data_IF_626252931620
#
_entry.id   IF_626252931620
#
_cell.length_a   1.000
_cell.length_b   1.000
_cell.length_c   1.000
_cell.angle_alpha   90.00
_cell.angle_beta   90.00
_cell.angle_gamma   90.00
#
_symmetry.space_group_name_H-M   'P 1'
#
loop_
_entity.id
_entity.type
_entity.pdbx_description
1 polymer ?
#
# COMPACT_ATOMS: atom_id res chain seq x y z
N UNK A 1 -23.07 50.90 52.24
CA UNK A 1 -22.28 51.01 51.67
C UNK A 1 -21.95 49.94 51.17
N UNK A 2 -21.77 49.00 51.46
CA UNK A 2 -21.45 47.40 51.09
C UNK A 2 -22.26 46.04 50.62
N UNK A 3 -22.58 46.83 50.55
CA UNK A 3 -23.93 45.77 48.99
C UNK A 3 -23.79 45.76 47.47
N UNK A 4 -23.24 46.94 47.39
CA UNK A 4 -22.29 46.90 45.82
C UNK A 4 -21.36 46.24 45.18
N UNK A 5 -20.09 46.13 46.21
CA UNK A 5 -19.15 45.24 46.17
C UNK A 5 -19.17 43.99 45.88
N UNK A 6 -20.37 43.19 46.08
CA UNK A 6 -20.47 41.62 46.33
C UNK A 6 -21.32 41.63 45.27
N UNK A 7 -21.63 42.15 44.72
CA UNK A 7 -22.31 42.01 42.99
C UNK A 7 -21.34 42.00 41.87
N UNK A 8 -20.68 42.76 41.74
CA UNK A 8 -19.70 42.90 40.68
C UNK A 8 -18.72 41.53 40.74
N UNK A 9 -18.01 41.28 42.41
CA UNK A 9 -17.22 40.30 41.79
C UNK A 9 -17.86 38.80 41.44
N UNK A 10 -18.89 38.44 41.59
CA UNK A 10 -19.23 37.53 41.45
C UNK A 10 -19.58 36.49 39.78
N UNK A 11 -19.95 37.50 39.18
CA UNK A 11 -19.29 37.23 37.61
C UNK A 11 -18.12 37.29 36.94
N UNK A 12 -17.15 37.88 37.54
CA UNK A 12 -15.83 37.86 37.47
C UNK A 12 -15.74 37.04 37.71
N UNK A 13 -15.50 35.95 38.86
CA UNK A 13 -15.22 34.71 39.71
C UNK A 13 -15.76 33.64 38.49
N UNK A 14 -17.07 33.95 38.26
CA UNK A 14 -17.89 32.80 37.38
C UNK A 14 -16.90 32.58 35.91
N UNK A 15 -17.00 33.95 35.66
CA UNK A 15 -16.44 33.84 34.11
C UNK A 15 -15.43 32.70 33.75
N UNK A 16 -14.33 33.45 34.65
CA UNK A 16 -12.63 32.92 35.30
C UNK A 16 -12.67 31.51 35.29
N UNK A 17 -13.95 31.04 36.14
CA UNK A 17 -13.73 29.65 36.59
C UNK A 17 -14.41 28.99 34.90
N UNK A 18 -15.56 29.65 34.38
CA UNK A 18 -16.16 29.06 32.85
C UNK A 18 -15.07 29.02 32.52
N UNK A 19 -13.84 29.99 31.73
CA UNK A 19 -12.24 30.08 31.13
C UNK A 19 -11.52 28.97 31.40
N UNK A 20 -11.31 29.07 32.37
CA UNK A 20 -10.31 27.76 33.24
C UNK A 20 -10.99 26.42 32.97
N UNK A 21 -12.22 26.24 33.24
CA UNK A 21 -12.57 25.04 33.33
C UNK A 21 -12.57 24.62 31.91
N UNK A 22 -12.87 25.72 30.62
CA UNK A 22 -13.07 25.35 29.23
C UNK A 22 -11.44 25.14 28.86
N UNK A 23 -10.55 25.99 29.31
CA UNK A 23 -9.17 25.50 29.02
C UNK A 23 -8.72 24.52 29.36
N UNK A 24 -8.83 23.64 30.56
CA UNK A 24 -8.65 22.43 31.31
C UNK A 24 -9.13 21.16 30.08
N UNK A 25 -11.05 21.52 29.76
CA UNK A 25 -11.41 20.71 28.97
C UNK A 25 -10.83 20.68 27.67
N UNK A 26 -10.86 21.45 27.03
CA UNK A 26 -9.58 21.67 25.75
C UNK A 26 -8.78 21.02 25.85
N UNK A 27 -7.53 21.32 26.82
CA UNK A 27 -6.26 20.77 26.80
C UNK A 27 -6.37 19.21 26.98
N UNK A 28 -7.11 18.80 27.68
CA UNK A 28 -7.52 17.10 27.82
C UNK A 28 -8.51 16.65 26.84
N UNK A 29 -9.56 17.04 26.26
CA UNK A 29 -10.21 16.71 25.30
C UNK A 29 -10.07 16.80 24.32
N UNK A 30 -9.15 17.69 23.14
CA UNK A 30 -8.63 18.09 22.31
C UNK A 30 -8.25 17.54 21.31
N UNK A 31 -7.74 16.24 20.85
CA UNK A 31 -7.37 15.51 20.75
C UNK A 31 -7.61 15.59 19.00
N UNK A 32 -7.34 16.68 18.36
CA UNK A 32 -7.39 17.39 17.05
C UNK A 32 -6.62 18.44 16.48
N UNK A 33 -5.44 18.86 16.98
CA UNK A 33 -4.41 19.83 16.63
C UNK A 33 -5.13 20.67 14.97
N UNK A 34 -5.08 22.23 15.53
CA UNK A 34 -5.92 22.68 14.40
C UNK A 34 -4.65 22.78 13.60
N UNK A 35 -4.00 22.07 13.32
CA UNK A 35 -2.53 21.63 11.88
C UNK A 35 -3.50 20.94 11.49
N UNK A 36 -3.95 19.82 11.91
CA UNK A 36 -5.14 19.10 11.22
C UNK A 36 -5.63 19.53 10.10
N UNK A 37 -6.89 20.82 10.61
CA UNK A 37 -7.45 21.17 9.79
C UNK A 37 -6.97 21.92 8.29
N UNK A 38 -5.66 22.94 8.72
CA UNK A 38 -4.55 23.15 7.63
C UNK A 38 -4.17 22.74 6.60
N UNK A 39 -3.58 21.28 6.95
CA UNK A 39 -3.40 20.62 5.55
C UNK A 39 -4.48 19.78 5.03
N UNK A 40 -5.72 19.95 5.48
CA UNK A 40 -7.05 19.36 4.51
C UNK A 40 -7.37 20.63 3.26
N UNK A 41 -6.89 21.98 3.65
CA UNK A 41 -7.07 23.13 2.67
C UNK A 41 -6.42 23.16 1.79
N UNK A 42 -5.04 22.44 1.47
CA UNK A 42 -4.31 22.71 0.02
C UNK A 42 -5.41 22.07 -1.29
N UNK A 43 -6.15 23.13 -1.70
CA UNK A 43 -6.41 23.29 -2.69
C UNK A 43 -5.44 22.79 -4.15
N UNK A 44 -4.20 21.91 -3.51
CA UNK A 44 -3.35 21.56 -4.29
C UNK A 44 -3.94 21.42 -5.90
N UNK A 45 -3.86 22.22 -6.93
CA UNK A 45 -4.47 22.37 -8.14
C UNK A 45 -4.25 21.21 -8.77
N UNK A 46 -5.58 19.90 -9.23
CA UNK A 46 -4.95 18.79 -10.07
C UNK A 46 -4.39 19.09 -11.34
N UNK A 47 -2.82 19.62 -11.02
CA UNK A 47 -1.93 19.75 -12.11
C UNK A 47 -1.55 18.30 -12.98
N UNK A 48 -1.77 18.76 -14.43
CA UNK A 48 -1.99 17.49 -15.23
C UNK A 48 -0.08 16.46 -14.78
N UNK A 49 -0.16 15.55 -14.61
CA UNK A 49 1.28 15.17 -13.99
C UNK A 49 1.55 14.71 -15.72
N UNK A 50 2.76 15.12 -16.20
CA UNK A 50 3.30 14.62 -17.66
C UNK A 50 4.20 13.58 -16.64
N UNK A 51 3.66 12.38 -17.31
CA UNK A 51 4.81 11.30 -17.12
C UNK A 51 5.87 11.10 -18.31
N UNK A 52 7.56 10.73 -17.44
CA UNK A 52 8.00 10.51 -18.84
C UNK A 52 8.39 9.46 -19.41
N UNK A 53 7.44 8.52 -19.75
CA UNK A 53 7.77 7.00 -19.69
C UNK A 53 8.21 6.83 -20.65
N UNK A 54 8.99 7.33 -22.17
CA UNK A 54 9.01 7.69 -23.34
C UNK A 54 11.02 7.66 -23.13
N UNK A 55 11.04 8.66 -22.27
CA UNK A 55 12.47 8.55 -21.58
C UNK A 55 13.54 8.05 -21.03
N UNK A 56 14.23 7.03 -20.80
CA UNK A 56 15.09 6.62 -20.28
C UNK A 56 15.46 7.70 -19.05
N UNK A 57 16.01 7.67 -18.12
CA UNK A 57 16.67 8.03 -17.05
C UNK A 57 18.29 8.26 -17.14
N UNK A 58 18.64 9.48 -16.91
CA UNK A 58 20.24 9.98 -17.82
C UNK A 58 21.16 9.16 -16.28
N UNK A 59 20.90 8.47 -15.54
CA UNK A 59 21.58 7.45 -14.69
C UNK A 59 21.09 6.82 -13.18
N UNK A 60 21.81 6.61 -12.81
CA UNK A 60 21.04 5.56 -11.64
C UNK A 60 20.09 6.19 -10.67
N UNK A 61 18.93 5.33 -10.52
CA UNK A 61 17.90 5.97 -9.86
C UNK A 61 17.60 6.71 -8.87
N UNK A 62 18.41 6.81 -7.96
CA UNK A 62 18.78 7.12 -6.59
C UNK A 62 19.24 8.49 -6.72
N UNK A 63 19.90 8.94 -7.67
CA UNK A 63 20.44 10.41 -8.02
C UNK A 63 19.29 10.94 -9.15
N UNK A 64 18.57 10.40 -9.35
CA UNK A 64 17.33 11.07 -10.30
C UNK A 64 16.08 12.09 -8.97
N UNK A 65 15.74 13.10 -9.75
CA UNK A 65 14.70 13.97 -8.97
C UNK A 65 13.55 13.31 -7.64
N UNK A 66 13.15 12.43 -8.86
CA UNK A 66 11.59 11.28 -8.68
C UNK A 66 12.29 10.49 -7.57
N UNK A 67 13.56 9.82 -6.92
CA UNK A 67 13.53 9.17 -5.34
C UNK A 67 13.29 9.96 -4.85
N UNK A 68 13.68 11.56 -4.67
CA UNK A 68 13.50 12.32 -3.73
C UNK A 68 12.40 13.05 -3.06
N UNK A 69 11.03 12.12 -3.32
CA UNK A 69 9.88 12.23 -2.86
C UNK A 69 9.76 13.22 -1.04
N UNK A 70 9.04 14.38 -1.17
CA UNK A 70 8.72 15.17 0.20
C UNK A 70 7.74 14.21 1.01
N UNK A 71 8.30 14.09 2.27
CA UNK A 71 7.04 13.46 3.13
C UNK A 71 6.73 14.83 3.92
N UNK A 72 5.00 15.08 4.33
CA UNK A 72 4.66 15.90 4.59
C UNK A 72 5.15 16.06 6.11
N UNK A 73 4.71 17.17 7.21
CA UNK A 73 5.24 17.17 8.31
C UNK A 73 4.56 16.35 9.38
N UNK A 74 3.43 16.06 8.99
CA UNK A 74 2.98 15.16 10.21
C UNK A 74 2.80 13.65 9.48
N UNK A 75 3.82 13.14 8.54
CA UNK A 75 4.57 11.38 8.21
C UNK A 75 5.40 11.75 8.48
N UNK A 76 6.75 12.77 8.84
CA UNK A 76 8.13 13.03 9.20
C UNK A 76 8.54 12.12 10.62
N UNK A 77 7.67 12.17 11.56
CA UNK A 77 8.02 11.12 12.95
C UNK A 77 7.76 9.41 12.45
N UNK A 78 8.36 8.71 13.60
CA UNK A 78 8.17 7.33 13.32
C UNK A 78 7.13 6.35 13.61
N UNK A 79 6.03 8.02 14.77
CA UNK A 79 4.86 7.94 15.67
C UNK A 79 3.72 7.73 14.32
N UNK A 80 3.24 7.06 13.52
CA UNK A 80 2.34 7.17 12.72
C UNK A 80 0.96 8.50 13.17
N UNK A 81 0.26 8.43 11.97
CA UNK A 81 -1.07 8.82 12.13
C UNK A 81 -2.12 7.96 11.52
N UNK A 82 -3.67 8.24 12.27
CA UNK A 82 -4.48 7.59 11.65
C UNK A 82 -5.64 8.51 11.16
N UNK A 83 -6.04 8.39 9.37
CA UNK A 83 -6.71 9.04 9.38
C UNK A 83 -7.80 8.33 7.86
N UNK A 84 -9.16 8.48 7.89
CA UNK A 84 -9.83 7.83 6.59
C UNK A 84 -8.91 8.97 5.31
N UNK A 85 -8.46 8.28 4.54
CA UNK A 85 -7.90 9.24 3.48
C UNK A 85 -9.07 9.33 2.48
N UNK A 86 -9.26 10.52 1.75
CA UNK A 86 -9.97 11.03 0.48
C UNK A 86 -9.58 10.02 -0.60
N UNK A 87 -10.82 9.69 -1.28
CA UNK A 87 -10.32 9.07 -2.76
C UNK A 87 -8.92 9.68 -3.64
N UNK A 88 -9.21 11.06 -3.52
CA UNK A 88 -8.11 11.55 -4.44
C UNK A 88 -6.91 11.51 -3.72
N UNK A 89 -6.80 11.45 -2.62
CA UNK A 89 -5.48 10.93 -1.67
C UNK A 89 -4.73 9.29 -1.94
N UNK A 90 -5.18 8.50 -3.16
CA UNK A 90 -4.70 7.06 -3.74
C UNK A 90 -4.50 6.92 -4.84
N UNK A 91 -3.23 6.54 -5.03
CA UNK A 91 -2.93 6.59 -6.53
C UNK A 91 -3.06 4.94 -6.50
N UNK A 92 -3.30 4.85 -7.64
CA UNK A 92 -3.33 3.21 -8.71
C UNK A 92 -2.00 3.31 -9.60
N UNK A 93 -0.66 2.57 -9.04
CA UNK A 93 0.09 2.21 -9.31
C UNK A 93 0.38 1.09 -9.87
N UNK A 94 0.45 1.21 -11.22
CA UNK A 94 1.01 0.32 -12.24
C UNK A 94 2.55 0.49 -12.82
N UNK A 95 3.49 -0.43 -12.65
CA UNK A 95 4.84 -0.05 -13.25
C UNK A 95 5.62 -1.03 -14.03
N UNK A 96 5.64 -0.85 -14.83
CA UNK A 96 5.60 -2.05 -15.89
C UNK A 96 5.57 -1.49 -17.36
N UNK A 97 6.49 -2.86 -18.27
CA UNK A 97 6.97 -2.10 -19.36
C UNK A 97 5.83 -3.03 -20.44
N UNK A 98 5.12 -3.72 -19.93
CA UNK A 98 4.49 -5.27 -20.50
C UNK A 98 5.13 -6.51 -20.57
N UNK A 99 6.55 -5.98 -20.43
CA UNK A 99 7.87 -7.35 -20.77
C UNK A 99 7.66 -8.46 -19.78
N UNK A 100 8.64 -9.44 -19.74
CA UNK A 100 8.90 -10.55 -19.00
C UNK A 100 7.77 -11.77 -19.52
N UNK A 101 7.46 -12.16 -18.15
CA UNK A 101 6.80 -13.11 -18.53
C UNK A 101 5.13 -12.87 -19.03
N UNK A 102 5.10 -11.67 -18.70
CA UNK A 102 3.65 -11.01 -18.74
C UNK A 102 3.32 -11.02 -20.17
N UNK A 103 4.31 -11.20 -21.10
CA UNK A 103 4.37 -10.94 -22.23
C UNK A 103 3.95 -12.27 -23.20
N UNK A 104 3.58 -13.16 -22.14
CA UNK A 104 2.90 -14.34 -22.84
C UNK A 104 1.12 -13.97 -22.89
N UNK A 105 0.76 -12.83 -22.35
CA UNK A 105 -0.40 -12.59 -22.51
C UNK A 105 -0.80 -11.42 -23.29
N UNK A 106 -1.33 -10.96 -24.70
CA UNK A 106 -1.66 -10.13 -25.93
C UNK A 106 -1.87 -9.20 -25.28
N UNK A 107 -1.93 -7.87 -25.67
CA UNK A 107 -1.89 -6.71 -25.00
C UNK A 107 -2.12 -6.60 -23.46
N UNK A 108 -1.15 -7.34 -23.05
CA UNK A 108 -2.07 -7.07 -21.58
C UNK A 108 -1.90 -5.47 -21.17
N UNK A 109 -0.20 -4.68 -20.83
CA UNK A 109 -0.50 -3.26 -20.43
C UNK A 109 -1.66 -2.98 -20.72
N UNK A 110 -1.90 -2.21 -22.03
CA UNK A 110 -2.74 -1.70 -22.57
C UNK A 110 -4.08 -1.92 -22.27
N UNK A 111 -4.53 -2.99 -21.72
CA UNK A 111 -5.73 -3.96 -21.16
C UNK A 111 -6.11 -3.49 -19.88
N UNK A 112 -5.26 -3.59 -19.17
CA UNK A 112 -4.80 -3.55 -17.51
C UNK A 112 -4.66 -1.90 -17.47
N UNK A 113 -4.16 -1.51 -18.36
CA UNK A 113 -4.24 0.23 -17.79
C UNK A 113 -5.68 0.79 -18.07
N UNK A 114 -6.01 0.41 -19.43
CA UNK A 114 -7.53 0.96 -19.26
C UNK A 114 -8.95 0.27 -18.93
N UNK A 115 -8.67 -0.67 -18.11
CA UNK A 115 -9.36 -1.26 -16.84
C UNK A 115 -9.08 -0.85 -15.58
N UNK A 116 -7.75 -0.23 -15.37
CA UNK A 116 -7.80 0.23 -13.79
C UNK A 116 -7.73 1.75 -14.35
N UNK A 117 -7.91 2.38 -14.86
CA UNK A 117 -8.31 3.75 -15.46
C UNK A 117 -9.52 4.27 -15.01
N UNK A 118 -10.68 3.04 -15.80
CA UNK A 118 -11.73 2.82 -15.40
C UNK A 118 -12.52 3.08 -14.10
N UNK A 119 -11.75 2.06 -13.31
CA UNK A 119 -12.22 1.74 -11.70
C UNK A 119 -11.29 2.75 -11.31
N UNK A 120 -9.94 3.85 -11.45
CA UNK A 120 -9.92 5.02 -10.68
C UNK A 120 -10.92 6.33 -10.97
N UNK A 121 -11.42 6.34 -12.12
CA UNK A 121 -12.53 7.62 -12.57
C UNK A 121 -13.69 7.29 -11.77
N UNK A 122 -13.85 5.65 -11.71
CA UNK A 122 -15.21 5.38 -10.78
C UNK A 122 -15.25 6.16 -9.30
N UNK A 123 -13.75 5.66 -8.82
CA UNK A 123 -14.19 6.07 -7.76
C UNK A 123 -13.25 7.10 -7.06
N UNK A 124 -13.03 7.77 -8.18
CA UNK A 124 -11.92 8.86 -7.54
C UNK A 124 -10.46 8.78 -7.08
N UNK A 125 -9.71 8.27 -7.40
CA UNK A 125 -8.59 7.56 -7.19
C UNK A 125 -7.79 8.07 -8.45
N UNK A 126 -6.38 8.57 -8.18
CA UNK A 126 -5.49 8.55 -9.77
C UNK A 126 -5.04 7.15 -9.91
N UNK A 127 -5.41 7.03 -11.03
CA UNK A 127 -4.82 6.01 -11.83
C UNK A 127 -3.32 6.30 -12.54
N UNK A 128 -2.41 6.00 -12.16
CA UNK A 128 -0.70 6.18 -13.05
C UNK A 128 0.08 5.16 -13.30
N UNK A 129 0.62 5.06 -14.58
CA UNK A 129 1.32 4.00 -15.51
C UNK A 129 2.86 4.68 -15.63
N UNK A 130 3.99 3.52 -14.69
CA UNK A 130 5.05 4.06 -15.36
C UNK A 130 5.83 2.92 -15.73
N UNK A 131 6.15 3.49 -16.75
CA UNK A 131 7.10 2.72 -17.50
C UNK A 131 8.79 1.89 -17.13
N UNK A 132 8.62 0.75 -16.64
CA UNK A 132 9.63 0.10 -15.88
C UNK A 132 11.14 0.03 -16.97
N UNK A 133 11.05 0.55 -18.20
CA UNK A 133 12.36 0.46 -18.95
C UNK A 133 13.01 1.37 -18.48
N UNK A 134 12.62 2.74 -18.74
CA UNK A 134 13.26 4.17 -18.01
C UNK A 134 14.19 4.12 -16.59
N UNK A 135 13.81 3.19 -16.12
CA UNK A 135 14.68 3.07 -14.86
C UNK A 135 15.90 2.67 -14.84
N UNK A 136 17.01 3.23 -14.29
CA UNK A 136 18.28 2.56 -14.38
C UNK A 136 18.88 1.96 -12.88
N UNK A 137 18.36 0.85 -12.67
CA UNK A 137 18.84 -0.01 -11.64
C UNK A 137 19.72 -0.98 -11.59
N UNK A 138 20.96 -0.62 -12.45
CA UNK A 138 22.11 -1.06 -12.71
C UNK A 138 21.70 -2.41 -13.02
N UNK A 139 22.78 -3.65 -12.64
CA UNK A 139 22.92 -5.18 -13.05
C UNK A 139 21.40 -5.83 -12.20
N UNK A 140 20.95 -5.17 -11.29
CA UNK A 140 19.90 -5.94 -10.73
C UNK A 140 18.72 -6.24 -11.50
N UNK A 141 18.12 -7.67 -10.68
CA UNK A 141 16.93 -8.15 -11.64
C UNK A 141 16.13 -6.63 -11.87
N UNK A 142 15.29 -7.05 -12.69
CA UNK A 142 14.39 -5.78 -13.70
C UNK A 142 13.06 -5.74 -13.32
N UNK A 143 12.81 -6.26 -11.69
CA UNK A 143 11.36 -6.46 -10.90
C UNK A 143 12.18 -5.10 -9.84
N UNK A 144 13.57 -4.87 -9.44
CA UNK A 144 13.80 -3.88 -8.91
C UNK A 144 13.22 -2.41 -9.46
N UNK A 145 12.33 -2.46 -10.58
CA UNK A 145 12.31 -0.72 -11.16
C UNK A 145 11.13 -0.32 -10.73
N UNK A 146 10.03 -1.60 -10.14
CA UNK A 146 9.13 -1.24 -9.16
C UNK A 146 9.24 -0.05 -7.96
N UNK A 147 10.29 0.15 -7.21
CA UNK A 147 10.97 0.44 -6.13
C UNK A 147 10.71 1.88 -6.38
N UNK A 148 11.60 2.49 -7.48
CA UNK A 148 12.26 3.89 -7.99
C UNK A 148 10.67 3.90 -8.22
N UNK A 149 9.68 3.45 -9.44
CA UNK A 149 8.16 3.79 -9.43
C UNK A 149 7.69 4.51 -8.45
N UNK A 150 7.37 3.67 -7.66
CA UNK A 150 6.68 4.03 -6.07
C UNK A 150 7.14 5.13 -5.60
N UNK A 151 8.34 5.64 -5.55
CA UNK A 151 9.35 6.73 -5.34
C UNK A 151 8.73 8.19 -6.05
N UNK A 152 8.98 7.65 -7.59
CA UNK A 152 8.13 8.69 -8.49
C UNK A 152 6.91 8.92 -8.32
N UNK A 153 5.85 7.82 -8.01
CA UNK A 153 4.21 8.20 -7.89
C UNK A 153 4.28 9.23 -6.85
N UNK A 154 5.09 9.29 -5.88
CA UNK A 154 4.60 10.24 -4.47
C UNK A 154 4.99 11.56 -5.26
N UNK A 155 6.50 11.41 -6.08
CA UNK A 155 6.89 12.71 -6.23
C UNK A 155 5.98 13.36 -6.99
N UNK A 156 5.75 12.46 -7.98
CA UNK A 156 4.37 13.32 -9.07
C UNK A 156 3.26 13.76 -8.28
N UNK A 157 2.93 13.23 -7.33
CA UNK A 157 1.73 13.39 -6.99
C UNK A 157 1.91 13.34 -5.34
N UNK A 158 2.56 14.86 -4.91
CA UNK A 158 2.50 15.05 -3.40
C UNK A 158 1.31 15.13 -2.35
N UNK A 159 0.40 15.05 -2.97
CA UNK A 159 -0.87 15.10 -2.45
C UNK A 159 -1.45 13.52 -1.77
N UNK A 160 -0.93 12.59 -2.45
CA UNK A 160 -1.19 11.21 -2.66
C UNK A 160 -0.78 10.72 -0.81
N UNK A 161 -1.62 10.15 -0.35
CA UNK A 161 -1.41 9.40 1.00
C UNK A 161 -0.73 8.06 0.80
N UNK A 162 -2.03 7.39 -0.38
CA UNK A 162 -1.62 5.61 -0.43
C UNK A 162 -1.10 5.52 -2.14
N UNK A 163 -0.19 5.21 -2.27
CA UNK A 163 0.17 4.45 -3.63
C UNK A 163 -0.03 2.87 -3.36
N UNK A 164 -1.13 2.64 -4.57
CA UNK A 164 -1.06 0.99 -4.64
C UNK A 164 -0.52 0.42 -5.74
N UNK A 165 0.86 0.33 -5.33
CA UNK A 165 1.52 -0.47 -6.22
C UNK A 165 1.24 -2.66 -7.14
N UNK A 166 0.65 -2.36 -8.01
CA UNK A 166 -0.30 -3.36 -8.55
C UNK A 166 0.69 -3.79 -10.06
N UNK A 167 1.07 -5.36 -10.20
CA UNK A 167 1.53 -5.84 -10.71
C UNK A 167 0.57 -6.26 -11.92
N UNK A 168 1.14 -6.47 -13.44
CA UNK A 168 0.41 -6.41 -14.52
C UNK A 168 -0.88 -7.75 -14.91
N UNK A 169 0.18 -8.49 -13.97
CA UNK A 169 -0.74 -10.13 -14.29
C UNK A 169 -1.96 -9.90 -13.05
N UNK A 170 -2.77 -8.83 -12.23
CA UNK A 170 -3.47 -8.76 -11.81
C UNK A 170 -4.61 -8.04 -12.18
N UNK A 171 -5.69 -8.68 -12.35
CA UNK A 171 -6.77 -8.29 -12.92
C UNK A 171 -8.08 -8.39 -11.79
N UNK A 172 -8.73 -6.90 -11.91
CA UNK A 172 -9.47 -6.27 -11.11
C UNK A 172 -10.82 -6.94 -11.63
N UNK A 173 -11.49 -7.87 -10.10
CA UNK A 173 -12.76 -8.43 -10.62
C UNK A 173 -13.79 -7.85 -10.22
N UNK A 174 -13.66 -7.26 -9.15
CA UNK A 174 -14.77 -6.44 -8.24
C UNK A 174 -14.52 -4.89 -8.93
N UNK A 175 -15.29 -4.22 -9.65
CA UNK A 175 -15.55 -2.98 -9.87
C UNK A 175 -16.14 -1.91 -8.88
N UNK A 176 -16.85 -2.67 -7.95
CA UNK A 176 -17.76 -1.94 -6.69
C UNK A 176 -16.91 -1.31 -5.64
N UNK A 177 -15.54 -2.52 -5.38
CA UNK A 177 -14.63 -2.63 -4.44
C UNK A 177 -14.14 -1.37 -3.75
N UNK A 178 -14.52 -0.71 -2.93
CA UNK A 178 -13.70 0.40 -2.42
C UNK A 178 -12.75 0.38 -1.83
N UNK A 179 -11.49 0.99 -2.28
CA UNK A 179 -9.96 0.71 -1.32
C UNK A 179 -9.96 1.42 0.21
N UNK A 180 -10.66 2.43 -0.19
CA UNK A 180 -10.87 3.25 1.24
C UNK A 180 -11.53 2.86 2.02
N UNK A 181 -12.71 2.50 2.28
CA UNK A 181 -13.72 1.89 2.81
C UNK A 181 -13.36 0.40 3.19
N UNK A 182 -12.96 -0.88 2.31
CA UNK A 182 -12.12 -2.03 2.46
C UNK A 182 -10.82 -2.09 3.21
N UNK A 183 -10.16 -1.58 2.91
CA UNK A 183 -8.61 -1.60 3.09
C UNK A 183 -8.19 -0.19 3.60
N UNK A 184 -8.18 0.50 3.16
CA UNK A 184 -6.79 1.71 3.54
C UNK A 184 -7.83 2.49 4.83
N UNK A 185 -8.90 2.46 5.20
CA UNK A 185 -9.53 3.34 6.40
C UNK A 185 -9.18 2.75 7.84
N UNK A 186 -8.73 3.65 8.80
CA UNK A 186 -8.05 3.08 9.86
C UNK A 186 -8.96 1.49 10.58
N UNK A 187 -10.38 1.39 10.29
CA UNK A 187 -11.34 0.01 10.53
C UNK A 187 -11.26 -0.55 10.19
N UNK A 188 -10.48 -0.64 8.39
CA UNK A 188 -10.54 -1.35 7.72
C UNK A 188 -9.05 -2.46 8.22
N UNK A 189 -8.17 -1.13 7.54
CA UNK A 189 -6.75 -1.95 8.72
C UNK A 189 -6.97 -2.37 9.75
N UNK A 190 -7.74 -2.08 10.78
CA UNK A 190 -7.79 -2.66 12.12
C UNK A 190 -8.73 -4.10 11.87
N UNK A 191 -9.69 -4.14 10.85
CA UNK A 191 -10.46 -5.45 11.29
C UNK A 191 -9.64 -6.74 10.15
N UNK A 192 -8.96 -6.36 9.53
CA UNK A 192 -8.51 -6.86 8.45
C UNK A 192 -6.81 -7.51 8.64
N UNK A 193 -5.80 -6.93 9.47
CA UNK A 193 -4.84 -7.12 9.60
C UNK A 193 -4.77 -8.10 10.83
N UNK A 194 -3.82 -9.49 9.90
CA UNK A 194 -3.60 -10.26 10.65
C UNK A 194 -2.42 -10.48 12.06
N UNK A 195 -3.32 -10.65 13.46
CA UNK A 195 -2.37 -10.71 14.61
C UNK A 195 -1.88 -11.99 15.23
N UNK A 196 -0.68 -11.78 15.74
CA UNK A 196 0.36 -13.01 16.72
C UNK A 196 -0.23 -13.91 15.41
N UNK A 197 0.24 -13.84 13.97
CA UNK A 197 0.44 -14.86 12.97
C UNK A 197 1.99 -15.15 12.45
N UNK A 198 2.37 -15.90 12.35
CA UNK A 198 3.92 -16.58 11.93
C UNK A 198 4.18 -15.95 10.48
N UNK A 199 5.32 -15.14 10.86
CA UNK A 199 6.30 -15.00 9.40
C UNK A 199 6.92 -16.17 8.93
N UNK A 200 7.06 -16.80 8.13
CA UNK A 200 7.52 -18.10 7.55
C UNK A 200 6.82 -19.28 7.66
N UNK A 201 5.54 -19.20 8.38
CA UNK A 201 4.82 -20.77 8.11
C UNK A 201 5.67 -21.95 7.54
N UNK A 202 5.79 -22.96 8.45
CA UNK A 202 6.75 -23.98 7.14
C UNK A 202 7.72 -23.95 6.83
N UNK A 203 8.27 -22.97 6.25
CA UNK A 203 9.75 -22.81 5.49
C UNK A 203 10.96 -23.26 6.21
N UNK A 204 10.83 -23.27 7.89
CA UNK A 204 11.90 -23.61 8.34
C UNK A 204 11.30 -25.80 9.41
N UNK A 205 11.65 -26.48 8.76
CA UNK A 205 10.95 -28.25 9.33
C UNK A 205 11.28 -28.13 10.81
N UNK A 206 12.94 -27.58 10.81
CA UNK A 206 13.25 -27.97 11.86
C UNK A 206 13.25 -27.22 13.28
N UNK A 207 13.49 -26.06 12.67
CA UNK A 207 13.65 -25.01 13.27
C UNK A 207 13.22 -23.32 13.04
N UNK A 208 11.72 -23.35 13.82
CA UNK A 208 11.18 -22.31 13.65
C UNK A 208 11.85 -20.92 14.16
N UNK A 209 11.37 -20.01 13.48
CA UNK A 209 11.94 -18.74 14.33
C UNK A 209 11.12 -17.86 15.00
N UNK A 210 10.03 -18.76 15.15
CA UNK A 210 9.29 -17.74 16.15
C UNK A 210 8.58 -16.68 16.02
N UNK A 211 9.26 -16.13 14.37
CA UNK A 211 8.57 -14.74 14.42
C UNK A 211 7.35 -14.62 13.73
N UNK A 212 6.42 -13.69 14.63
CA UNK A 212 4.82 -13.03 14.17
C UNK A 212 4.84 -12.10 14.05
N UNK A 213 3.20 -11.76 13.54
CA UNK A 213 3.23 -10.15 13.59
C UNK A 213 2.73 -9.98 14.63
N UNK A 214 2.57 -8.29 15.13
CA UNK A 214 2.08 -7.47 16.25
C UNK A 214 1.05 -8.41 16.91
N UNK A 215 0.76 -8.55 18.16
CA UNK A 215 -0.49 -9.25 18.64
C UNK A 215 -1.62 -7.94 18.65
N UNK A 216 -0.75 -6.54 19.38
CA UNK A 216 -1.60 -5.71 19.35
C UNK A 216 -1.22 -4.14 18.43
N UNK A 217 -1.55 -4.30 16.97
CA UNK A 217 -0.38 -3.71 16.61
C UNK A 217 -1.38 -2.01 16.35
N UNK A 218 -0.23 -0.77 16.30
CA UNK A 218 -0.82 0.13 16.03
C UNK A 218 -1.48 0.58 14.69
N UNK A 219 -2.59 0.81 14.46
CA UNK A 219 -2.70 0.80 12.94
C UNK A 219 -2.43 2.56 12.33
N UNK A 220 -2.20 3.36 13.65
CA UNK A 220 -1.57 4.80 13.18
C UNK A 220 -0.02 4.44 12.29
N UNK A 221 0.53 3.73 12.82
CA UNK A 221 1.87 3.28 12.31
C UNK A 221 2.31 2.55 11.06
N UNK A 222 1.15 1.66 10.64
CA UNK A 222 0.68 1.17 9.42
C UNK A 222 1.14 1.95 8.44
N UNK A 223 2.16 1.67 7.70
CA UNK A 223 3.05 2.48 6.33
C UNK A 223 3.05 1.10 4.91
N UNK A 224 2.94 0.31 5.61
CA UNK A 224 3.26 -0.77 4.46
C UNK A 224 1.75 -1.79 4.39
N UNK A 225 0.78 -2.05 3.67
CA UNK A 225 0.11 -3.00 3.44
C UNK A 225 0.38 -3.73 2.43
N UNK A 226 0.45 -5.19 3.24
CA UNK A 226 0.93 -6.58 2.26
C UNK A 226 -0.15 -7.88 2.55
N UNK A 227 -0.33 -8.78 1.89
CA UNK A 227 -0.66 -9.97 2.08
C UNK A 227 0.47 -11.16 2.33
N UNK A 228 -0.23 -12.33 3.58
CA UNK A 228 0.43 -13.47 3.22
C UNK A 228 0.34 -14.40 2.43
N UNK A 229 0.96 -15.42 1.32
CA UNK A 229 1.10 -16.28 0.71
C UNK A 229 1.60 -17.60 1.32
N UNK A 230 2.23 -18.99 0.87
CA UNK A 230 2.71 -19.67 0.88
C UNK A 230 4.59 -19.42 0.88
N UNK A 231 4.50 -17.98 0.64
CA UNK A 231 5.60 -17.66 0.22
C UNK A 231 6.21 -16.87 1.47
N UNK A 232 5.14 -16.75 2.30
CA UNK A 232 5.67 -15.64 3.49
C UNK A 232 4.66 -14.61 3.35
N UNK A 233 5.01 -13.83 2.35
CA UNK A 233 4.69 -12.64 2.01
C UNK A 233 4.56 -12.27 0.09
N UNK A 234 3.49 -11.74 -0.50
CA UNK A 234 3.68 -11.23 -1.64
C UNK A 234 3.54 -10.16 -2.16
N UNK A 235 4.48 -9.72 -2.80
CA UNK A 235 4.86 -7.81 -3.42
C UNK A 235 3.64 -7.76 -4.52
N UNK A 236 3.06 -8.53 -5.35
CA UNK A 236 2.35 -8.55 -6.26
C UNK A 236 1.25 -7.17 -6.23
N UNK A 237 0.81 -7.21 -5.09
CA UNK A 237 -0.08 -5.69 -4.73
C UNK A 237 -0.20 -5.95 -3.46
N UNK A 238 0.67 -3.65 -3.34
CA UNK A 238 1.54 -3.25 -1.98
C UNK A 238 0.65 -1.96 -2.09
N UNK A 239 0.17 -1.85 -0.89
CA UNK A 239 0.34 -0.53 -0.46
C UNK A 239 1.16 -0.32 0.44
N UNK A 240 1.49 1.19 -0.35
CA UNK A 240 2.90 2.25 0.54
C UNK A 240 2.18 3.44 0.77
N UNK A 241 1.87 4.16 2.35
CA UNK A 241 1.86 5.35 2.77
C UNK A 241 3.08 6.33 2.62
N UNK A 242 2.73 7.36 1.83
CA UNK A 242 3.61 8.25 2.31
C UNK A 242 3.84 8.52 3.67
N UNK A 243 4.83 8.31 4.10
CA UNK A 243 5.72 8.56 5.21
C UNK A 243 7.05 8.51 5.20
N UNK A 244 7.73 8.74 6.47
CA UNK A 244 9.42 8.69 6.69
C UNK A 244 10.04 7.30 7.01
N UNK A 245 8.86 6.32 7.37
CA UNK A 245 8.76 4.69 7.05
C UNK A 245 9.46 4.75 5.91
N UNK A 246 8.51 4.85 4.69
CA UNK A 246 8.29 4.56 3.46
C UNK A 246 9.13 4.93 2.69
N UNK A 247 9.68 6.68 3.31
CA UNK A 247 11.15 7.20 2.41
C UNK A 247 12.43 6.42 2.97
N UNK A 248 11.96 5.80 3.96
CA UNK A 248 13.61 4.96 4.69
C UNK A 248 13.62 3.54 3.98
N UNK A 249 12.39 2.62 4.23
CA UNK A 249 12.40 1.45 4.18
C UNK A 249 12.26 1.02 2.40
N UNK A 250 12.18 1.69 1.30
CA UNK A 250 12.57 2.28 0.24
C UNK A 250 13.90 1.94 -0.34
N UNK A 251 14.84 2.80 0.67
CA UNK A 251 16.12 2.80 0.41
C UNK A 251 16.79 1.73 1.16
N UNK A 252 16.51 1.17 2.24
CA UNK A 252 16.69 -0.52 2.81
C UNK A 252 16.21 -1.30 1.44
N UNK A 253 15.17 -1.23 1.62
CA UNK A 253 15.10 -2.40 -0.14
C UNK A 253 16.45 -2.82 -0.98
N UNK A 254 16.71 -1.24 -1.59
CA UNK A 254 17.35 -0.82 -2.42
C UNK A 254 18.90 -0.68 -1.96
N UNK A 255 19.50 -1.00 -0.89
CA UNK A 255 20.73 -1.38 -0.45
C UNK A 255 21.17 -2.29 -1.58
N UNK A 256 22.15 -1.59 -2.73
CA UNK A 256 22.61 -2.87 -3.40
C UNK A 256 23.61 -4.04 -2.91
N UNK A 257 24.68 -3.52 -2.27
CA UNK A 257 25.55 -4.64 -2.04
C UNK A 257 24.55 -5.24 -1.03
N UNK A 258 23.98 -5.64 -0.18
CA UNK A 258 22.99 -6.11 0.91
C UNK A 258 21.82 -7.01 0.69
N UNK A 259 20.86 -6.15 -0.67
CA UNK A 259 20.01 -6.55 -0.55
C UNK A 259 19.73 -6.67 -2.21
N UNK A 260 19.32 -5.50 -3.23
CA UNK A 260 18.91 -5.18 -4.31
C UNK A 260 20.08 -5.96 -4.93
N UNK A 261 21.52 -5.38 -4.97
CA UNK A 261 22.13 -6.28 -5.67
C UNK A 261 22.80 -7.68 -5.56
N UNK A 262 22.35 -8.68 -4.67
CA UNK A 262 22.55 -9.62 -4.21
C UNK A 262 20.98 -10.21 -4.54
N UNK A 263 21.31 -11.20 -6.10
CA UNK A 263 20.45 -11.58 -6.94
C UNK A 263 19.64 -13.11 -5.60
N UNK A 264 18.56 -12.43 -4.77
CA UNK A 264 17.78 -13.52 -4.53
C UNK A 264 16.34 -14.10 -5.87
N UNK A 265 16.32 -15.25 -5.86
CA UNK A 265 15.45 -15.13 -6.71
C UNK A 265 13.80 -14.78 -6.46
N UNK A 266 13.46 -14.53 -5.13
CA UNK A 266 12.09 -12.74 -5.42
C UNK A 266 12.42 -11.85 -5.40
N UNK A 267 13.81 -10.97 -5.42
CA UNK A 267 13.78 -9.88 -5.88
C UNK A 267 13.47 -8.73 -4.41
N UNK A 268 12.93 -8.04 -4.89
CA UNK A 268 12.20 -6.89 -3.80
C UNK A 268 11.76 -7.52 -2.83
N UNK A 269 10.51 -8.72 -3.37
CA UNK A 269 9.63 -9.53 -2.33
C UNK A 269 10.69 -10.05 -0.98
N UNK A 270 11.51 -10.74 -1.76
CA UNK A 270 12.01 -11.50 -0.74
C UNK A 270 13.06 -10.60 0.24
N UNK A 271 13.31 -9.12 -0.47
CA UNK A 271 14.03 -8.02 0.41
C UNK A 271 13.09 -7.90 1.30
N UNK A 272 12.13 -7.14 1.17
CA UNK A 272 11.26 -7.03 2.51
C UNK A 272 10.26 -7.64 3.37
N UNK A 273 10.38 -9.10 3.10
CA UNK A 273 10.34 -10.39 3.63
C UNK A 273 11.81 -10.47 4.55
N UNK A 274 13.01 -10.68 3.88
CA UNK A 274 14.00 -10.27 5.02
C UNK A 274 13.83 -8.93 5.94
N UNK A 275 14.09 -8.26 5.79
CA UNK A 275 14.23 -6.87 6.25
C UNK A 275 12.76 -6.74 7.73
N UNK A 276 11.47 -7.44 7.72
CA UNK A 276 10.44 -7.95 8.38
C UNK A 276 10.51 -9.04 9.53
N UNK A 277 11.59 -10.25 8.61
CA UNK A 277 12.34 -11.11 9.95
C UNK A 277 13.23 -10.65 11.01
N UNK A 278 14.25 -9.76 10.45
CA UNK A 278 15.23 -9.42 10.87
C UNK A 278 14.70 -7.87 11.94
N UNK A 279 13.76 -7.57 11.56
CA UNK A 279 13.65 -6.13 12.33
C UNK A 279 12.08 -5.77 12.98
N UNK A 280 11.64 -6.15 13.94
CA UNK A 280 10.70 -5.55 14.80
C UNK A 280 10.31 -4.54 14.28
N UNK A 281 11.11 -3.43 14.34
CA UNK A 281 10.52 -2.06 13.59
C UNK A 281 9.97 -1.89 12.44
N UNK A 282 10.44 -3.15 11.11
CA UNK A 282 9.74 -3.42 10.44
C UNK A 282 8.31 -4.01 10.31
N UNK A 283 8.53 -4.94 10.95
CA UNK A 283 6.87 -5.40 11.85
C UNK A 283 5.84 -4.23 12.17
N UNK A 284 6.22 -3.34 12.75
CA UNK A 284 5.37 -2.89 14.16
C UNK A 284 4.97 -1.11 12.46
N UNK A 285 5.45 -1.44 11.55
CA UNK A 285 4.91 -0.67 10.31
C UNK A 285 4.27 -1.36 8.96
N UNK A 286 4.41 -2.48 8.93
CA UNK A 286 3.91 -3.32 7.98
C UNK A 286 2.76 -4.09 8.02
N UNK A 287 1.77 -3.86 8.46
CA UNK A 287 0.12 -4.92 8.32
C UNK A 287 0.44 -6.30 7.14
N UNK A 288 0.22 -7.03 7.42
CA UNK A 288 -0.02 -8.12 6.66
C UNK A 288 -1.29 -8.27 6.83
N UNK A 289 -2.33 -8.90 5.63
CA UNK A 289 -3.79 -9.33 5.44
C UNK A 289 -3.42 -10.73 4.90
N UNK A 290 -4.79 -11.20 4.84
CA UNK A 290 -5.22 -12.61 4.06
C UNK A 290 -5.18 -12.40 2.71
N UNK A 291 -4.05 -13.17 2.31
CA UNK A 291 -4.13 -13.28 0.58
C UNK A 291 -5.12 -12.55 -0.30
N UNK A 292 -6.46 -13.11 0.09
CA UNK A 292 -7.64 -13.02 -0.49
C UNK A 292 -8.20 -11.40 -0.49
N UNK A 293 -7.68 -10.60 0.40
CA UNK A 293 -8.28 -9.33 0.22
C UNK A 293 -8.33 -8.62 -0.56
N UNK A 294 -6.59 -8.36 -0.92
CA UNK A 294 -6.07 -7.77 -2.38
C UNK A 294 -5.06 -8.39 -3.15
N UNK A 295 -4.80 -9.59 -2.91
CA UNK A 295 -3.71 -10.40 -3.65
C UNK A 295 -4.21 -11.79 -3.96
N UNK A 296 -5.63 -12.22 -4.20
CA UNK A 296 -6.06 -13.51 -4.22
C UNK A 296 -5.56 -14.20 -5.61
N UNK A 297 -5.40 -15.60 -5.69
CA UNK A 297 -4.42 -16.16 -6.30
C UNK A 297 -5.67 -16.83 -7.57
N UNK A 298 -5.12 -17.20 -8.65
CA UNK A 298 -6.12 -18.15 -9.47
C UNK A 298 -6.21 -19.54 -8.77
N UNK A 299 -5.36 -20.41 -8.35
CA UNK A 299 -5.09 -21.34 -7.47
C UNK A 299 -4.37 -21.14 -6.29
N UNK A 300 -5.40 -21.45 -5.02
CA UNK A 300 -4.69 -21.15 -4.12
C UNK A 300 -5.70 -21.95 -2.95
N UNK A 301 -6.24 -22.73 -2.97
CA UNK A 301 -6.85 -23.28 -1.89
C UNK A 301 -8.30 -21.90 -1.57
N UNK A 302 -8.60 -22.66 -0.25
CA UNK A 302 -9.74 -21.93 0.41
C UNK A 302 -9.56 -20.27 0.97
N UNK A 303 -7.90 -20.56 1.51
CA UNK A 303 -6.94 -19.17 1.91
C UNK A 303 -6.86 -18.43 0.94
N UNK A 304 -6.29 -18.95 0.07
CA UNK A 304 -5.56 -17.70 -0.99
C UNK A 304 -6.35 -18.07 -2.66
N UNK A 305 -6.76 -18.96 -3.13
CA UNK A 305 -7.48 -18.71 -4.81
C UNK A 305 -8.62 -17.87 -4.12
N UNK A 306 -8.60 -17.05 -5.27
CA UNK A 306 -9.68 -16.34 -5.59
C UNK A 306 -11.52 -16.96 -5.59
N UNK A 307 -12.24 -15.92 -4.79
CA UNK A 307 -13.67 -16.25 -4.90
C UNK A 307 -14.36 -15.07 -5.64
N UNK A 308 -15.60 -14.93 -5.52
CA UNK A 308 -16.62 -14.11 -5.93
C UNK A 308 -16.80 -12.98 -4.58
N UNK A 309 -16.96 -11.84 -5.08
CA UNK A 309 -16.73 -10.54 -4.11
C UNK A 309 -15.26 -10.24 -3.68
N UNK A 310 -13.88 -11.09 -4.18
CA UNK A 310 -12.81 -10.83 -3.91
C UNK A 310 -12.27 -9.26 -4.53
N UNK A 311 -11.50 -8.07 -4.52
CA UNK A 311 -11.26 -7.48 -5.42
C UNK A 311 -10.55 -7.64 -6.77
N UNK A 312 -9.69 -8.54 -7.10
CA UNK A 312 -9.16 -8.90 -7.69
C UNK A 312 -8.28 -10.31 -7.79
N UNK A 313 -8.13 -10.85 -8.88
CA UNK A 313 -7.47 -12.41 -9.10
C UNK A 313 -5.96 -12.10 -9.59
N UNK A 314 -4.61 -12.48 -8.82
CA UNK A 314 -3.75 -12.22 -9.44
C UNK A 314 -3.21 -13.43 -9.67
N UNK A 315 -2.62 -13.96 -11.36
CA UNK A 315 -2.13 -14.80 -12.07
C UNK A 315 -0.75 -15.55 -11.91
N UNK A 316 -0.28 -15.17 -10.52
CA UNK A 316 1.06 -15.57 -9.72
C UNK A 316 1.79 -16.50 -10.12
N UNK A 317 3.00 -16.74 -10.69
CA UNK A 317 3.73 -18.08 -11.39
C UNK A 317 2.45 -18.48 -12.44
N UNK A 318 2.02 -18.00 -13.37
CA UNK A 318 1.07 -18.51 -14.43
C UNK A 318 2.41 -19.32 -15.65
N UNK A 319 3.27 -18.35 -15.41
CA UNK A 319 4.09 -19.13 -16.47
C UNK A 319 5.40 -20.31 -16.77
N UNK A 320 4.86 -20.68 -15.52
CA UNK A 320 5.75 -22.35 -15.25
C UNK A 320 5.12 -22.98 -16.10
N UNK A 321 4.05 -23.11 -15.99
CA UNK A 321 2.95 -24.19 -16.76
C UNK A 321 2.79 -23.43 -17.95
N UNK A 322 2.89 -22.49 -17.86
CA UNK A 322 1.98 -21.61 -19.47
C UNK A 322 0.76 -21.36 -19.58
N UNK A 323 0.36 -20.97 -18.59
CA UNK A 323 -1.23 -21.11 -18.51
C UNK A 323 -1.86 -19.77 -18.59
N UNK A 324 -0.75 -18.80 -18.25
CA UNK A 324 -0.99 -17.02 -18.36
C UNK A 324 -2.26 -16.83 -19.06
N UNK A 325 -2.28 -16.82 -20.83
CA UNK A 325 -3.14 -16.56 -21.86
C UNK A 325 -4.16 -16.91 -21.22
N UNK A 326 -4.70 -18.30 -21.16
CA UNK A 326 -5.81 -18.86 -20.97
C UNK A 326 -6.50 -18.84 -19.81
N UNK A 327 -5.25 -18.26 -18.70
CA UNK A 327 -6.10 -17.82 -16.95
C UNK A 327 -6.69 -16.47 -17.34
N UNK A 328 -6.03 -15.43 -18.03
CA UNK A 328 -6.09 -14.14 -18.31
C UNK A 328 -7.78 -13.97 -18.92
N UNK A 329 -7.56 -14.83 -20.12
CA UNK A 329 -8.72 -14.41 -20.57
C UNK A 329 -10.19 -15.71 -20.41
N UNK A 330 -10.01 -16.12 -19.45
CA UNK A 330 -11.19 -16.98 -18.62
C UNK A 330 -11.61 -16.07 -17.77
N UNK A 331 -10.65 -15.10 -16.42
CA UNK A 331 -10.77 -14.58 -15.94
C UNK A 331 -11.21 -12.77 -16.10
N UNK A 332 -10.74 -12.69 -17.21
CA UNK A 332 -10.71 -11.07 -17.93
C UNK A 332 -12.51 -11.21 -18.57
N UNK A 333 -12.82 -12.24 -18.97
CA UNK A 333 -14.26 -12.14 -19.52
C UNK A 333 -15.22 -12.08 -18.55
N UNK A 334 -14.76 -12.58 -17.54
CA UNK A 334 -15.32 -12.92 -16.14
C UNK A 334 -15.95 -11.59 -15.42
N UNK A 335 -14.89 -10.37 -15.58
CA UNK A 335 -14.96 -9.53 -14.49
C UNK A 335 -16.38 -8.74 -14.17
N UNK A 336 -16.60 -8.40 -13.02
CA UNK A 336 -17.91 -7.82 -12.76
C UNK A 336 -19.05 -9.22 -13.02
N UNK A 337 -18.92 -10.40 -12.85
CA UNK A 337 -20.15 -11.25 -12.82
C UNK A 337 -19.63 -12.17 -12.01
N UNK A 338 -20.97 -12.28 -11.28
CA UNK A 338 -20.68 -13.86 -10.31
C UNK A 338 -19.94 -14.81 -10.60
N UNK A 339 -19.22 -15.66 -9.90
CA UNK A 339 -18.54 -17.26 -10.73
C UNK A 339 -17.98 -17.49 -9.31
N UNK A 340 -18.47 -18.23 -9.04
CA UNK A 340 -17.84 -19.59 -8.15
C UNK A 340 -16.62 -20.09 -9.43
N UNK A 341 -15.30 -20.48 -9.11
CA UNK A 341 -14.10 -20.99 -9.65
C UNK A 341 -14.86 -22.38 -9.36
N UNK A 342 -14.22 -23.53 -9.91
CA UNK A 342 -14.83 -25.05 -9.26
C UNK A 342 -13.27 -24.92 -8.41
N UNK A 343 -14.32 -25.94 -7.22
CA UNK A 343 -13.18 -25.78 -6.32
C UNK A 343 -11.96 -26.68 -7.04
N UNK A 344 -10.74 -26.05 -6.32
CA UNK A 344 -9.36 -26.84 -7.09
C UNK A 344 -9.32 -28.23 -6.54
N UNK A 345 -8.84 -29.11 -7.07
CA UNK A 345 -9.11 -30.42 -6.75
C UNK A 345 -7.80 -30.63 -5.46
N UNK A 346 -8.62 -31.38 -4.36
CA UNK A 346 -7.65 -31.19 -3.41
C UNK A 346 -6.15 -31.68 -3.43
N UNK A 347 -5.05 -30.37 -3.38
CA UNK A 347 -3.93 -30.78 -3.40
C UNK A 347 -3.34 -31.93 -3.16
N UNK A 348 -3.28 -33.21 -4.01
CA UNK A 348 -3.35 -34.56 -3.78
C UNK A 348 -1.84 -35.20 -3.61
N UNK A 349 -1.80 -35.16 -1.80
CA UNK A 349 -0.58 -36.24 -0.89
C UNK A 349 0.85 -36.23 -1.52
#
# INVERSE_FOLDING_TARGET
MDSLHMIIRKPIVITLVVIGTWIILFYHYHDIPMQYYREYTSDVPLVVVNTQNGEPQTGFFKFQPEWDFKVPTIAKGWDGYARVPRNRDVVVLTASDGGGHNSAIKDILERVIDDRKHYCEKHGYTHLWLNTSRYDVGDAHRTWSKIPAVAEAFYLHPAAEWVWLIDTDIILMNPEYDLVEQILCPDAIRRNVMRDTPILDGQLKDKPTHIRTPKDPRIENMDILITQDHASVNTGSVFFRRSAFTRWILEMMTDYTMLMGLEHSGAEQDALKHLMLEHQLVRDHVAIFPQRKFNAFVQGGDKMGWRDGDLLVHLAGCWVNKHCGEWFEQFWSRRGQLWKPEKDPPQGA
#
